data_IF_559277475557
#
_entry.id   IF_559277475557
#
_cell.length_a   1.000
_cell.length_b   1.000
_cell.length_c   1.000
_cell.angle_alpha   90.00
_cell.angle_beta   90.00
_cell.angle_gamma   90.00
#
_symmetry.space_group_name_H-M   'P 1'
#
loop_
_entity.id
_entity.type
_entity.pdbx_description
1 polymer ?
#
# COMPACT_ATOMS: atom_id res chain seq x y z
N UNK A 1 -0.10 15.71 6.79
CA UNK A 1 -0.95 15.29 6.03
C UNK A 1 0.01 13.51 6.04
N UNK A 2 -0.99 12.62 6.90
CA UNK A 2 -0.17 11.16 7.22
C UNK A 2 -0.45 10.00 6.24
N UNK A 3 0.49 9.20 5.71
CA UNK A 3 0.11 8.01 5.12
C UNK A 3 -0.27 6.71 5.80
N UNK A 4 -1.05 6.43 6.37
CA UNK A 4 -1.33 5.33 7.01
C UNK A 4 -0.91 3.41 6.60
N UNK A 5 -0.08 2.92 6.24
CA UNK A 5 0.43 1.60 5.63
C UNK A 5 0.08 0.80 6.37
N UNK A 6 -0.93 -0.53 6.21
CA UNK A 6 -0.94 -1.81 6.48
C UNK A 6 0.29 -2.79 6.06
N UNK A 7 1.19 -3.02 7.44
CA UNK A 7 2.27 -3.79 6.84
C UNK A 7 2.36 -5.37 7.98
N UNK A 8 1.38 -5.73 8.62
CA UNK A 8 1.06 -6.87 10.19
C UNK A 8 0.16 -7.88 9.27
N UNK A 9 -0.06 -8.23 7.61
CA UNK A 9 -0.25 -9.48 7.84
C UNK A 9 0.70 -10.26 7.70
N UNK A 10 -0.06 -11.92 7.83
CA UNK A 10 0.93 -13.10 7.33
C UNK A 10 1.64 -13.37 5.90
N UNK A 11 0.48 -12.61 4.79
CA UNK A 11 1.22 -12.78 3.43
C UNK A 11 1.14 -14.38 3.16
N UNK A 12 0.10 -15.13 3.72
CA UNK A 12 0.34 -16.41 3.46
C UNK A 12 0.30 -17.25 1.48
N UNK A 13 -0.40 -16.24 1.12
CA UNK A 13 -0.66 -16.04 -0.64
C UNK A 13 0.99 -16.63 -1.28
N UNK A 14 1.90 -15.50 -0.65
CA UNK A 14 3.27 -15.63 -1.20
C UNK A 14 3.72 -16.55 -0.20
N UNK A 15 3.73 -17.32 0.03
CA UNK A 15 4.66 -18.07 1.31
C UNK A 15 5.85 -18.64 1.05
N UNK A 16 6.61 -18.44 -0.16
CA UNK A 16 8.03 -18.84 -0.42
C UNK A 16 9.05 -17.73 -0.10
N UNK A 17 8.09 -16.58 -0.35
CA UNK A 17 9.19 -15.51 0.24
C UNK A 17 8.96 -15.37 1.47
N UNK A 18 7.45 -15.10 2.40
CA UNK A 18 6.95 -14.66 3.48
C UNK A 18 7.17 -15.71 4.97
N UNK A 19 8.16 -16.92 4.56
CA UNK A 19 8.69 -17.57 5.55
C UNK A 19 9.88 -16.83 5.91
N UNK A 20 10.25 -15.81 5.41
CA UNK A 20 11.65 -15.32 5.51
C UNK A 20 11.54 -13.53 6.11
N UNK A 21 10.66 -12.90 5.57
CA UNK A 21 10.35 -11.57 5.83
C UNK A 21 8.94 -11.46 5.75
N UNK A 22 8.04 -10.10 6.36
CA UNK A 22 6.84 -9.91 6.40
C UNK A 22 6.31 -9.43 4.28
N UNK A 23 5.55 -9.28 4.06
CA UNK A 23 4.89 -9.13 2.71
C UNK A 23 5.28 -7.65 2.25
N UNK A 24 5.29 -6.73 2.94
CA UNK A 24 5.64 -5.25 2.65
C UNK A 24 7.48 -5.34 2.77
N UNK A 25 8.13 -6.25 3.22
CA UNK A 25 9.84 -5.87 2.51
C UNK A 25 10.18 -7.06 1.61
N UNK A 26 9.30 -7.86 0.93
CA UNK A 26 9.34 -8.35 -0.54
C UNK A 26 10.20 -7.04 -1.38
N UNK A 27 11.49 -7.35 -1.78
CA UNK A 27 11.71 -6.89 -2.96
C UNK A 27 11.34 -6.62 -4.21
N UNK A 28 11.42 -5.59 -4.92
CA UNK A 28 11.07 -5.30 -6.47
C UNK A 28 12.39 -4.58 -6.85
N UNK A 29 13.59 -4.73 -7.83
CA UNK A 29 14.72 -3.96 -8.13
C UNK A 29 15.27 -3.37 -6.65
N UNK A 30 15.66 -4.86 -5.77
CA UNK A 30 16.30 -4.25 -4.94
C UNK A 30 15.74 -3.42 -4.07
N UNK A 31 14.58 -3.10 -3.40
CA UNK A 31 14.11 -1.91 -2.79
C UNK A 31 12.29 -3.02 -1.93
N UNK A 32 11.94 -2.77 -0.51
CA UNK A 32 11.05 -3.10 -0.65
C UNK A 32 9.77 -2.53 -1.17
N UNK A 33 8.41 -3.42 -1.20
CA UNK A 33 7.55 -2.93 -1.94
C UNK A 33 6.94 -1.93 -0.80
N UNK A 34 7.00 -2.00 0.08
CA UNK A 34 6.39 -0.70 1.16
C UNK A 34 7.75 0.27 0.67
N UNK A 35 8.99 0.04 0.44
CA UNK A 35 9.33 1.79 0.10
C UNK A 35 9.31 1.87 -1.29
N UNK A 36 8.40 1.23 -2.28
CA UNK A 36 8.24 1.66 -3.54
C UNK A 36 6.66 2.80 -2.86
N UNK A 37 5.82 2.11 -2.66
CA UNK A 37 4.46 2.46 -1.98
C UNK A 37 4.28 3.91 -1.29
N UNK A 38 5.81 4.18 -0.44
CA UNK A 38 5.90 5.45 0.15
C UNK A 38 6.52 6.55 -0.67
N UNK A 39 7.28 6.05 -1.45
CA UNK A 39 7.83 6.71 -2.52
C UNK A 39 6.76 7.15 -3.49
N UNK A 40 6.04 6.57 -3.94
CA UNK A 40 4.99 6.95 -4.67
C UNK A 40 4.04 8.06 -3.89
N UNK A 41 3.70 7.69 -2.32
CA UNK A 41 3.14 9.28 -1.54
C UNK A 41 4.11 10.16 -1.48
N UNK A 42 5.11 9.95 -1.57
CA UNK A 42 6.66 11.07 -1.48
C UNK A 42 6.55 12.30 -2.81
N UNK A 43 6.18 11.54 -3.73
CA UNK A 43 6.50 12.35 -5.23
C UNK A 43 5.18 13.33 -5.39
N UNK A 44 4.33 13.10 -4.56
CA UNK A 44 3.04 13.95 -3.98
C UNK A 44 2.95 15.31 -2.48
N UNK A 45 4.48 15.05 -1.80
CA UNK A 45 4.19 15.83 -1.05
C UNK A 45 4.20 15.21 0.35
N UNK A 46 3.64 13.65 0.33
CA UNK A 46 3.07 13.48 1.65
C UNK A 46 4.59 12.09 1.95
N UNK A 47 5.33 12.95 3.22
CA UNK A 47 6.50 12.13 4.02
C UNK A 47 6.35 12.00 5.49
N UNK A 48 5.47 11.91 5.93
CA UNK A 48 4.68 11.11 7.12
C UNK A 48 4.03 10.34 6.42
N UNK A 49 4.57 9.17 7.69
CA UNK A 49 4.58 7.64 7.43
C UNK A 49 3.65 7.18 9.12
N UNK A 50 2.85 6.54 9.19
CA UNK A 50 2.78 4.87 10.33
C UNK A 50 2.12 3.76 9.73
N UNK A 51 3.08 2.85 9.78
CA UNK A 51 3.58 2.09 9.30
C UNK A 51 2.89 1.01 10.34
N UNK A 52 1.72 0.06 10.13
CA UNK A 52 0.92 -0.41 11.06
C UNK A 52 1.74 -2.10 11.15
N UNK A 53 2.66 -2.10 11.80
CA UNK A 53 3.62 -3.30 12.09
C UNK A 53 2.53 -4.59 12.64
N UNK A 54 2.65 -5.83 12.31
CA UNK A 54 2.70 -7.01 12.93
C UNK A 54 3.18 -8.09 12.58
N UNK A 55 3.10 -9.33 11.81
CA UNK A 55 4.11 -10.68 11.51
C UNK A 55 5.31 -9.83 11.30
N UNK A 56 6.33 -10.16 11.55
CA UNK A 56 7.58 -10.41 11.54
C UNK A 56 8.12 -8.62 11.36
N UNK A 57 6.99 -7.55 12.27
CA UNK A 57 7.18 -6.34 12.29
C UNK A 57 8.78 -5.70 12.75
N UNK A 58 9.47 -6.89 13.03
CA UNK A 58 10.66 -6.32 13.46
C UNK A 58 11.84 -6.32 12.35
N UNK A 59 11.77 -6.93 11.38
CA UNK A 59 12.36 -6.92 10.23
C UNK A 59 12.06 -5.31 9.54
N UNK A 60 10.78 -4.76 9.41
CA UNK A 60 10.44 -3.58 9.25
C UNK A 60 11.10 -2.22 10.26
N UNK A 61 11.35 -2.91 11.28
CA UNK A 61 11.40 -1.43 12.05
C UNK A 61 13.51 -1.51 11.93
N UNK A 62 13.98 -2.80 11.54
CA UNK A 62 15.44 -3.13 11.57
C UNK A 62 15.84 -2.69 9.97
N UNK A 63 14.96 -2.44 9.14
CA UNK A 63 15.13 -2.02 7.66
C UNK A 63 15.08 -0.35 7.96
N UNK A 64 14.09 0.25 8.68
CA UNK A 64 14.26 2.05 9.35
C UNK A 64 15.55 2.17 9.89
N UNK A 65 15.96 1.31 10.89
CA UNK A 65 16.60 1.62 11.72
C UNK A 65 18.14 2.11 11.13
N UNK A 66 18.17 0.93 10.42
CA UNK A 66 19.49 0.92 9.38
C UNK A 66 19.92 1.80 7.63
N UNK A 67 18.51 2.43 7.65
CA UNK A 67 18.08 2.90 6.76
C UNK A 67 19.77 4.25 5.94
N UNK A 68 20.06 4.46 6.62
CA UNK A 68 21.06 5.50 6.21
C UNK A 68 22.35 4.31 5.60
N UNK A 69 22.20 3.46 6.31
CA UNK A 69 23.74 2.40 5.77
C UNK A 69 23.18 1.79 4.19
N UNK A 70 21.79 1.73 4.17
CA UNK A 70 21.22 1.08 2.55
C UNK A 70 21.44 2.53 1.78
N UNK A 71 21.29 3.36 2.03
CA UNK A 71 21.48 4.70 1.08
C UNK A 71 22.48 5.95 1.18
N UNK A 72 23.64 5.35 1.98
CA UNK A 72 24.75 6.43 2.22
C UNK A 72 26.08 5.43 2.12
N UNK A 73 27.42 6.43 1.51
CA UNK A 73 28.57 5.72 1.63
C UNK A 73 28.72 5.92 3.49
N UNK A 74 29.71 4.86 3.68
CA UNK A 74 29.47 5.05 5.40
C UNK A 74 31.08 4.55 5.42
N UNK A 75 31.98 4.86 6.50
CA UNK A 75 32.99 4.57 7.03
C UNK A 75 32.97 4.30 8.65
N UNK A 76 33.51 3.01 8.94
CA UNK A 76 33.66 2.53 9.87
C UNK A 76 34.91 2.64 10.46
N UNK A 77 35.53 3.35 11.22
CA UNK A 77 36.55 3.39 12.31
C UNK A 77 36.24 2.60 13.29
N UNK A 78 36.77 1.31 13.44
CA UNK A 78 36.77 0.27 14.33
C UNK A 78 37.39 0.16 15.34
N UNK A 79 38.99 1.13 15.18
CA UNK A 79 39.46 1.10 16.50
C UNK A 79 39.01 2.31 16.98
N UNK A 80 38.52 3.51 16.77
CA UNK A 80 37.89 4.37 17.60
C UNK A 80 36.05 3.85 18.30
N UNK A 81 35.54 3.10 17.52
CA UNK A 81 34.09 2.59 17.45
C UNK A 81 33.02 3.74 16.96
N UNK A 82 33.48 4.31 15.42
CA UNK A 82 32.78 5.42 15.21
C UNK A 82 32.42 5.11 14.12
N UNK A 83 31.44 5.73 13.43
CA UNK A 83 30.93 6.08 12.00
C UNK A 83 30.62 6.72 11.59
N UNK A 84 31.20 7.22 10.59
CA UNK A 84 30.73 8.55 9.39
C UNK A 84 30.07 8.08 8.03
N UNK A 85 28.93 8.86 7.80
CA UNK A 85 28.16 8.73 6.60
C UNK A 85 28.13 9.70 6.29
N UNK A 86 28.45 9.27 4.39
CA UNK A 86 29.16 10.11 3.45
C UNK A 86 27.75 10.98 2.62
N UNK A 87 27.89 11.27 1.73
CA UNK A 87 26.47 11.59 1.05
C UNK A 87 24.94 11.14 1.30
N UNK A 88 24.60 11.48 1.90
CA UNK A 88 22.94 11.57 2.38
C UNK A 88 22.11 11.68 1.40
N UNK A 89 22.15 9.97 0.81
CA UNK A 89 21.29 10.09 0.22
C UNK A 89 19.41 9.38 -0.17
N UNK A 90 18.72 10.09 1.58
CA UNK A 90 18.25 9.28 2.37
C UNK A 90 16.96 10.33 2.13
N UNK A 91 15.45 9.69 1.72
CA UNK A 91 14.15 10.08 1.61
C UNK A 91 14.03 11.36 2.43
N UNK A 92 13.10 12.14 2.91
CA UNK A 92 12.92 13.22 3.41
C UNK A 92 11.53 12.58 4.57
N UNK A 93 11.11 11.11 4.75
CA UNK A 93 10.06 10.93 5.39
C UNK A 93 10.81 10.77 6.77
N UNK A 94 9.29 11.05 7.57
CA UNK A 94 9.31 10.67 9.20
C UNK A 94 8.42 9.16 8.98
N UNK A 95 8.88 8.59 9.51
CA UNK A 95 8.40 7.39 9.73
C UNK A 95 8.30 7.01 11.04
N UNK A 96 6.91 6.20 11.60
CA UNK A 96 6.60 5.72 12.75
C UNK A 96 5.98 4.30 12.65
N UNK A 97 6.42 3.61 13.23
CA UNK A 97 6.72 1.90 13.19
C UNK A 97 5.48 1.66 14.37
N UNK A 98 4.26 1.35 14.58
CA UNK A 98 3.63 0.69 15.58
C UNK A 98 3.50 -0.69 15.32
N UNK A 99 3.85 -1.30 16.46
CA UNK A 99 3.39 -2.62 16.86
C UNK A 99 1.95 -2.43 17.10
N UNK A 100 1.47 -3.62 15.91
CA UNK A 100 -0.44 -3.33 16.24
C UNK A 100 -0.81 -4.88 16.21
N UNK A 101 -0.21 -5.54 16.78
CA UNK A 101 -0.69 -7.37 16.89
C UNK A 101 -0.49 -8.34 15.78
N UNK A 102 -0.24 -9.39 16.19
CA UNK A 102 0.10 -10.17 14.85
C UNK A 102 -1.52 -10.84 14.47
N UNK A 103 -2.49 -10.68 15.94
CA UNK A 103 -3.25 -11.44 15.20
C UNK A 103 -4.45 -10.32 15.02
N UNK A 104 -4.00 -9.06 14.76
CA UNK A 104 -5.32 -8.02 14.25
C UNK A 104 -5.44 -7.79 13.35
N UNK A 105 -6.78 -7.32 13.04
CA UNK A 105 -7.39 -7.67 11.66
C UNK A 105 -7.56 -5.94 11.29
N UNK A 106 -7.14 -5.99 9.84
CA UNK A 106 -6.75 -4.64 9.13
C UNK A 106 -7.67 -3.42 9.67
N UNK A 107 -8.86 -3.27 10.26
CA UNK A 107 -9.62 -1.85 11.09
C UNK A 107 -9.06 -2.23 12.01
N UNK A 108 -8.53 -3.00 13.01
CA UNK A 108 -7.90 -3.12 14.41
C UNK A 108 -7.07 -2.61 14.32
N UNK A 109 -6.19 -2.87 13.68
CA UNK A 109 -4.61 -1.92 13.35
C UNK A 109 -4.88 -0.35 13.44
N UNK A 110 -5.92 0.02 11.88
CA UNK A 110 -6.17 1.24 11.83
C UNK A 110 -6.17 2.06 13.11
N UNK A 111 -7.68 1.32 14.13
CA UNK A 111 -7.63 1.71 15.59
C UNK A 111 -6.67 2.08 16.28
N UNK A 112 -5.72 0.99 16.15
CA UNK A 112 -4.59 1.06 17.34
C UNK A 112 -3.40 1.92 17.53
N UNK A 113 -3.49 2.96 15.73
CA UNK A 113 -2.71 4.15 15.74
C UNK A 113 -3.85 5.67 15.64
N UNK A 114 -5.13 5.57 15.72
CA UNK A 114 -5.89 6.29 15.84
C UNK A 114 -5.17 7.72 16.81
N UNK A 115 -4.57 7.34 17.76
CA UNK A 115 -3.73 8.85 18.62
C UNK A 115 -2.84 9.30 17.67
N UNK A 116 -1.72 8.49 16.23
CA UNK A 116 -1.46 8.94 15.53
C UNK A 116 -1.93 10.56 14.76
N UNK A 117 -3.71 10.10 14.50
CA UNK A 117 -4.26 10.45 13.26
C UNK A 117 -5.44 12.04 13.80
N UNK A 118 -5.25 11.85 15.20
CA UNK A 118 -6.70 12.37 16.09
C UNK A 118 -6.23 14.18 15.60
N UNK A 119 -5.25 14.55 15.12
CA UNK A 119 -4.82 15.95 14.52
C UNK A 119 -5.28 16.28 13.03
N UNK A 120 -5.23 15.36 12.59
CA UNK A 120 -4.97 15.45 10.48
C UNK A 120 -6.93 15.72 10.28
N UNK A 121 -7.09 16.51 9.88
CA UNK A 121 -8.43 16.80 9.21
C UNK A 121 -8.78 15.71 8.05
N UNK A 122 -7.99 14.84 7.52
CA UNK A 122 -8.17 13.59 6.86
C UNK A 122 -6.40 12.77 7.06
N UNK A 123 -6.30 11.57 6.34
CA UNK A 123 -5.52 10.83 6.07
C UNK A 123 -5.25 10.06 5.05
N UNK A 124 -4.39 9.39 4.52
CA UNK A 124 -4.48 8.79 3.27
C UNK A 124 -4.33 6.91 4.31
N UNK A 125 -4.68 5.79 3.54
CA UNK A 125 -4.69 4.58 4.10
C UNK A 125 -4.73 3.81 3.21
N UNK A 126 -3.85 2.47 3.31
CA UNK A 126 -3.26 2.10 2.34
C UNK A 126 -3.02 0.47 2.43
N UNK A 127 -2.47 -0.48 1.81
CA UNK A 127 -2.19 -2.14 2.22
C UNK A 127 -0.62 -1.90 1.86
N UNK A 128 0.05 -2.62 2.39
CA UNK A 128 1.14 -2.78 2.32
C UNK A 128 1.88 -3.73 1.10
N UNK A 129 1.48 -3.56 0.16
CA UNK A 129 1.15 -5.19 -0.91
C UNK A 129 1.14 -4.54 -2.60
N UNK A 130 -0.03 -3.21 -2.73
CA UNK A 130 0.10 -3.26 -3.91
C UNK A 130 0.87 -1.76 -4.43
N UNK A 131 0.60 -1.17 -5.81
CA UNK A 131 1.50 -0.26 -6.68
C UNK A 131 0.51 0.05 -7.78
N UNK A 132 0.40 1.33 -7.54
CA UNK A 132 -0.14 2.13 -8.61
C UNK A 132 0.03 3.45 -9.25
N UNK A 133 -0.12 4.05 -10.43
CA UNK A 133 0.59 5.47 -10.93
C UNK A 133 -1.10 6.27 -10.71
N UNK A 134 -1.64 6.02 -9.61
CA UNK A 134 -2.59 6.91 -8.82
C UNK A 134 -2.19 8.27 -8.68
N UNK A 135 -3.27 9.71 -9.07
CA UNK A 135 -2.57 10.95 -8.73
C UNK A 135 -2.93 10.77 -7.47
N UNK A 136 -2.66 10.71 -6.33
CA UNK A 136 -2.57 10.69 -4.89
C UNK A 136 -2.78 12.21 -4.53
N UNK A 137 -2.59 13.29 -5.16
CA UNK A 137 -2.83 14.77 -5.47
C UNK A 137 -4.58 14.49 -5.80
N UNK A 138 -4.66 14.72 -6.51
CA UNK A 138 -6.63 14.35 -7.39
C UNK A 138 -7.02 13.66 -6.60
N UNK A 139 -6.92 12.32 -6.13
CA UNK A 139 -7.31 12.17 -5.61
C UNK A 139 -7.93 12.68 -3.94
N UNK A 140 -7.19 13.16 -3.33
CA UNK A 140 -6.92 13.98 -1.75
C UNK A 140 -8.10 15.35 -2.54
N UNK A 141 -7.89 16.11 -3.45
CA UNK A 141 -8.50 17.26 -4.16
C UNK A 141 -10.35 16.34 -4.24
N UNK A 142 -10.01 15.46 -4.77
CA UNK A 142 -11.37 15.09 -4.90
C UNK A 142 -12.45 14.04 -3.16
N UNK A 143 -11.88 14.13 -2.73
CA UNK A 143 -12.10 13.93 -1.19
C UNK A 143 -12.67 14.91 -0.63
N UNK A 144 -12.01 16.04 -0.57
CA UNK A 144 -12.56 17.56 0.22
C UNK A 144 -13.55 17.73 -0.79
N UNK A 145 -13.93 17.74 -2.26
CA UNK A 145 -14.56 18.03 -3.09
C UNK A 145 -15.90 17.43 -2.44
N UNK A 146 -16.35 16.51 -1.87
CA UNK A 146 -17.43 15.94 -1.71
C UNK A 146 -18.13 16.17 -0.17
N UNK A 147 -17.13 16.25 0.38
CA UNK A 147 -17.38 16.51 2.10
C UNK A 147 -17.54 15.15 2.73
N UNK A 148 -17.36 13.61 1.90
CA UNK A 148 -17.86 12.59 3.02
C UNK A 148 -16.68 12.25 3.50
N UNK A 149 -16.72 11.45 4.41
CA UNK A 149 -15.91 10.94 5.14
C UNK A 149 -14.82 10.10 4.46
N UNK A 150 -15.11 9.25 3.52
CA UNK A 150 -13.98 8.07 2.94
C UNK A 150 -14.01 8.19 1.41
N UNK A 151 -13.47 8.36 0.82
CA UNK A 151 -12.86 8.12 -0.50
C UNK A 151 -12.24 6.89 -0.90
N UNK A 152 -12.37 5.84 -1.51
CA UNK A 152 -11.84 4.71 -1.95
C UNK A 152 -11.03 4.68 -3.09
N UNK A 153 -10.56 4.16 -4.08
CA UNK A 153 -9.53 4.24 -5.41
C UNK A 153 -10.62 3.03 -5.73
N UNK A 154 -11.51 3.13 -6.77
CA UNK A 154 -12.09 2.20 -7.68
C UNK A 154 -11.36 1.84 -8.73
N UNK A 155 -10.98 0.48 -9.38
CA UNK A 155 -9.64 0.10 -10.08
C UNK A 155 -10.79 -0.89 -10.85
N UNK A 156 -9.92 -1.39 -11.85
CA UNK A 156 -10.15 -2.32 -12.62
C UNK A 156 -9.32 -3.26 -12.28
N UNK A 157 -9.93 -4.81 -12.28
CA UNK A 157 -8.53 -5.86 -12.20
C UNK A 157 -8.35 -6.35 -13.03
N UNK A 158 -6.63 -6.69 -12.91
CA UNK A 158 -5.97 -7.20 -14.14
C UNK A 158 -6.98 -8.46 -14.79
N UNK A 159 -6.82 -8.38 -16.10
CA UNK A 159 -7.36 -10.07 -16.51
C UNK A 159 -6.59 -11.43 -15.73
N UNK A 160 -7.04 -12.20 -15.27
CA UNK A 160 -6.50 -13.71 -15.42
C UNK A 160 -6.41 -14.60 -16.01
N UNK A 161 -7.62 -14.42 -16.88
CA UNK A 161 -8.21 -15.85 -17.78
C UNK A 161 -8.52 -15.15 -18.77
N UNK A 162 -8.52 -15.81 -20.13
CA UNK A 162 -8.96 -15.37 -21.61
C UNK A 162 -10.62 -15.50 -21.22
N UNK A 163 -11.35 -14.56 -21.62
CA UNK A 163 -12.85 -14.34 -22.10
C UNK A 163 -13.17 -14.87 -23.20
N UNK A 164 -14.33 -15.77 -23.59
CA UNK A 164 -15.12 -16.43 -24.39
C UNK A 164 -16.02 -15.55 -24.88
N UNK A 165 -16.27 -15.10 -25.93
CA UNK A 165 -17.92 -14.22 -26.47
C UNK A 165 -18.16 -15.80 -26.89
N UNK A 166 -19.76 -15.78 -26.34
CA UNK A 166 -20.57 -16.65 -26.37
C UNK A 166 -21.85 -17.27 -27.43
N UNK A 167 -21.94 -17.49 -28.47
CA UNK A 167 -23.52 -17.59 -28.74
C UNK A 167 -23.94 -18.89 -29.01
N UNK A 168 -24.67 -19.15 -28.28
CA UNK A 168 -25.43 -20.82 -27.49
C UNK A 168 -23.80 -21.03 -27.08
N UNK A 169 -23.86 -22.38 -27.92
CA UNK A 169 -22.20 -22.93 -27.51
C UNK A 169 -21.26 -22.48 -28.49
N UNK A 170 -21.41 -21.52 -29.47
CA UNK A 170 -20.22 -21.31 -30.41
C UNK A 170 -19.23 -20.24 -29.79
N UNK A 171 -18.27 -20.10 -29.67
CA UNK A 171 -17.32 -19.35 -29.41
C UNK A 171 -16.64 -18.59 -30.33
N UNK A 172 -17.71 -17.01 -30.64
CA UNK A 172 -17.54 -16.22 -31.70
C UNK A 172 -16.38 -15.19 -31.33
N UNK A 173 -15.81 -14.91 -30.24
CA UNK A 173 -14.65 -14.50 -30.17
C UNK A 173 -14.19 -14.99 -28.99
N UNK A 174 -12.44 -14.36 -28.40
CA UNK A 174 -11.74 -14.51 -27.24
C UNK A 174 -10.72 -13.81 -27.16
N UNK A 175 -10.61 -12.94 -25.87
CA UNK A 175 -9.80 -12.25 -25.28
C UNK A 175 -8.80 -12.53 -24.35
N UNK A 176 -7.68 -12.88 -24.59
CA UNK A 176 -6.61 -13.15 -23.59
C UNK A 176 -6.42 -11.69 -22.65
N UNK A 177 -6.91 -12.44 -21.67
CA UNK A 177 -6.45 -11.31 -20.39
C UNK A 177 -7.12 -9.76 -19.99
N UNK A 178 -8.36 -9.82 -20.72
CA UNK A 178 -9.17 -8.84 -20.28
C UNK A 178 -9.47 -8.04 -19.44
N UNK A 179 -9.07 -6.70 -19.17
CA UNK A 179 -8.94 -5.83 -18.17
C UNK A 179 -10.57 -5.98 -17.87
N UNK A 180 -10.49 -6.82 -16.60
CA UNK A 180 -12.21 -7.20 -16.42
C UNK A 180 -13.30 -7.19 -16.70
N UNK A 181 -14.33 -7.79 -16.23
CA UNK A 181 -15.79 -8.55 -16.35
C UNK A 181 -16.69 -6.93 -16.31
N UNK A 182 -15.91 -5.52 -16.85
CA UNK A 182 -16.39 -4.62 -16.10
C UNK A 182 -16.96 -4.05 -15.21
N UNK A 183 -16.76 -5.13 -13.97
CA UNK A 183 -16.97 -4.25 -12.26
C UNK A 183 -15.01 -3.43 -12.03
N UNK A 184 -15.81 -2.64 -11.23
CA UNK A 184 -14.83 -1.52 -10.43
C UNK A 184 -14.00 -2.76 -8.94
N UNK A 185 -12.88 -2.35 -8.53
CA UNK A 185 -13.21 -3.42 -7.23
C UNK A 185 -12.18 -1.96 -6.37
N UNK A 186 -12.00 -2.35 -4.88
CA UNK A 186 -11.68 -1.98 -4.00
C UNK A 186 -9.82 -1.82 -4.31
N UNK A 187 -9.24 -0.62 -4.82
CA UNK A 187 -7.75 -0.54 -5.51
C UNK A 187 -6.79 -0.72 -3.83
N UNK A 188 -7.39 -0.50 -2.86
CA UNK A 188 -6.68 -0.73 -1.54
C UNK A 188 -5.94 0.91 -1.29
N UNK A 189 -6.36 2.19 -2.22
CA UNK A 189 -5.37 3.00 -1.71
C UNK A 189 -7.11 4.06 -1.20
N UNK A 190 -7.04 4.95 -0.08
CA UNK A 190 -7.96 5.41 0.75
C UNK A 190 -7.70 6.92 0.99
N UNK A 191 -8.19 7.90 1.22
CA UNK A 191 -8.39 9.27 2.01
C UNK A 191 -9.28 9.02 2.85
N UNK A 192 -9.37 9.02 4.20
CA UNK A 192 -10.08 8.88 5.23
C UNK A 192 -10.22 10.16 6.19
N UNK A 193 -11.33 10.58 6.27
CA UNK A 193 -11.66 11.60 7.63
C UNK A 193 -11.33 10.50 9.48
N UNK A 194 -10.27 11.05 10.19
CA UNK A 194 -10.37 10.22 11.78
C UNK A 194 -11.73 9.77 11.50
N UNK A 195 -12.77 10.24 11.82
CA UNK A 195 -14.29 9.49 11.73
C UNK A 195 -14.56 8.39 11.87
N UNK A 196 -13.80 7.93 10.77
CA UNK A 196 -14.02 6.51 10.37
C UNK A 196 -13.51 5.75 11.44
N UNK A 197 -12.66 6.13 12.43
CA UNK A 197 -12.45 4.93 13.39
C UNK A 197 -12.71 4.72 14.32
N UNK A 198 -14.11 5.48 14.45
CA UNK A 198 -15.11 5.08 15.49
C UNK A 198 -15.83 4.46 14.62
N UNK A 199 -15.95 3.34 13.89
CA UNK A 199 -16.77 2.84 12.82
C UNK A 199 -16.14 1.01 13.33
N UNK A 200 -14.94 1.16 14.17
CA UNK A 200 -13.83 0.30 14.18
C UNK A 200 -14.24 -0.16 15.68
N UNK A 201 -14.93 -1.50 16.44
CA UNK A 201 -15.33 -1.96 17.16
C UNK A 201 -13.83 -2.51 17.93
N UNK A 202 -12.97 -3.32 17.39
CA UNK A 202 -12.22 -3.78 18.03
C UNK A 202 -11.13 -4.51 17.23
N UNK A 203 -9.96 -4.96 18.09
CA UNK A 203 -9.16 -5.56 17.13
C UNK A 203 -9.31 -6.44 16.21
N UNK A 204 -10.43 -7.43 16.50
CA UNK A 204 -11.20 -8.48 15.32
C UNK A 204 -11.89 -7.77 14.02
N UNK A 205 -12.32 -6.54 14.15
CA UNK A 205 -12.82 -5.76 13.06
C UNK A 205 -11.87 -5.68 11.90
N UNK A 206 -12.70 -6.31 10.73
CA UNK A 206 -11.70 -6.21 9.22
C UNK A 206 -12.61 -4.57 8.61
N UNK A 207 -11.36 -4.20 8.27
CA UNK A 207 -11.90 -2.68 7.55
C UNK A 207 -12.79 -2.95 6.95
N UNK A 208 -12.46 -3.89 5.90
CA UNK A 208 -13.45 -4.51 4.33
C UNK A 208 -15.12 -4.81 4.48
N UNK A 209 -15.09 -5.04 6.34
CA UNK A 209 -16.16 -5.66 6.17
C UNK A 209 -17.07 -4.59 7.19
N UNK A 210 -17.53 -4.56 8.23
CA UNK A 210 -18.32 -3.57 9.21
C UNK A 210 -18.34 -2.36 8.51
N UNK A 211 -17.14 -1.53 8.97
CA UNK A 211 -16.74 0.05 8.65
C UNK A 211 -16.91 -0.02 7.10
N UNK A 212 -16.57 -0.62 5.88
CA UNK A 212 -16.31 -0.01 4.70
C UNK A 212 -18.03 -0.38 4.64
N UNK A 213 -18.49 -0.92 4.57
CA UNK A 213 -20.13 -1.42 4.27
C UNK A 213 -21.03 -0.35 4.80
N UNK A 214 -20.77 0.49 6.28
CA UNK A 214 -21.60 0.97 6.91
C UNK A 214 -20.63 2.47 6.12
N UNK A 215 -20.16 2.61 5.93
CA UNK A 215 -19.57 3.85 5.24
C UNK A 215 -20.59 3.99 3.64
N UNK A 216 -20.37 2.42 3.07
CA UNK A 216 -21.48 2.36 1.33
C UNK A 216 -22.91 2.80 2.16
N UNK A 217 -23.78 2.43 3.07
CA UNK A 217 -24.67 2.01 3.47
C UNK A 217 -24.82 3.62 3.71
N UNK A 218 -24.10 4.30 4.48
CA UNK A 218 -24.61 5.72 4.74
C UNK A 218 -24.70 7.22 4.11
N UNK A 219 -24.18 6.91 2.91
CA UNK A 219 -23.63 7.32 1.54
C UNK A 219 -22.32 8.24 2.46
N UNK A 220 -21.54 7.88 2.97
CA UNK A 220 -20.58 8.50 3.32
C UNK A 220 -19.07 7.95 2.69
N UNK A 221 -19.02 6.78 1.62
CA UNK A 221 -18.02 6.43 1.05
C UNK A 221 -18.46 6.91 -0.41
N UNK A 222 -17.29 7.52 -1.35
CA UNK A 222 -17.17 7.74 -2.76
C UNK A 222 -16.20 7.15 -3.03
N UNK A 223 -16.29 6.76 -4.10
CA UNK A 223 -15.31 5.91 -5.47
C UNK A 223 -14.51 7.22 -6.41
N UNK A 224 -13.07 6.97 -6.36
CA UNK A 224 -12.21 7.64 -7.08
C UNK A 224 -11.87 7.13 -8.37
N UNK A 225 -12.29 6.78 -9.43
CA UNK A 225 -12.22 6.11 -10.42
C UNK A 225 -10.73 6.08 -11.36
N UNK A 226 -9.55 4.82 -11.20
CA UNK A 226 -8.36 5.08 -11.86
C UNK A 226 -8.19 4.02 -13.02
N UNK A 227 -7.81 4.48 -13.73
CA UNK A 227 -8.10 3.92 -15.04
C UNK A 227 -6.59 3.12 -15.51
N UNK A 228 -5.63 3.73 -14.78
CA UNK A 228 -4.12 3.46 -14.45
C UNK A 228 -3.82 2.07 -14.36
N UNK A 229 -2.31 2.47 -14.18
CA UNK A 229 -1.65 1.04 -13.73
C UNK A 229 -1.90 0.80 -12.58
N UNK A 230 -2.32 -0.47 -11.45
CA UNK A 230 -2.59 -0.87 -10.73
C UNK A 230 -2.38 -2.29 -10.59
N UNK A 231 -1.61 -2.43 -9.81
CA UNK A 231 -1.01 -3.53 -9.45
C UNK A 231 -0.77 -4.24 -7.49
N UNK A 232 -1.31 -5.33 -7.61
CA UNK A 232 -1.47 -6.00 -6.23
C UNK A 232 0.08 -7.06 -6.03
N UNK A 233 0.95 -7.13 -4.97
CA UNK A 233 1.91 -7.76 -5.12
C UNK A 233 1.22 -9.22 -4.17
N UNK A 234 0.12 -10.57 -4.68
CA UNK A 234 -0.04 -11.22 -4.20
C UNK A 234 0.33 -12.78 -4.06
N UNK A 235 1.03 -13.08 -5.48
CA UNK A 235 1.40 -14.15 -5.78
C UNK A 235 3.26 -14.11 -6.53
N UNK A 236 4.39 -15.50 -6.27
CA UNK A 236 5.12 -14.99 -7.19
C UNK A 236 5.30 -14.44 -8.61
N UNK A 237 4.00 -14.84 -9.18
CA UNK A 237 3.56 -14.23 -10.53
C UNK A 237 3.79 -12.81 -10.90
N UNK A 238 2.51 -12.22 -9.63
CA UNK A 238 2.95 -10.93 -9.29
C UNK A 238 4.14 -10.15 -8.91
N UNK A 239 5.11 -10.52 -8.25
CA UNK A 239 6.28 -10.26 -8.21
C UNK A 239 7.03 -10.52 -8.89
N UNK A 240 7.09 -11.52 -9.89
CA UNK A 240 7.94 -11.32 -11.48
C UNK A 240 7.39 -10.63 -12.24
N UNK A 241 6.13 -10.09 -12.59
CA UNK A 241 5.82 -8.77 -13.38
C UNK A 241 5.97 -7.43 -13.13
N UNK A 242 6.34 -7.68 -11.64
CA UNK A 242 6.65 -6.18 -11.23
C UNK A 242 8.20 -5.94 -11.09
N UNK A 243 8.44 -6.86 -10.93
CA UNK A 243 10.29 -7.21 -11.22
C UNK A 243 11.08 -7.09 -12.75
N UNK A 244 10.22 -7.67 -13.57
CA UNK A 244 10.37 -7.43 -15.16
C UNK A 244 10.10 -5.95 -15.57
N UNK A 245 9.05 -5.23 -15.07
CA UNK A 245 8.79 -3.73 -15.18
C UNK A 245 9.34 -3.29 -14.73
N UNK A 246 10.19 -3.47 -13.27
CA UNK A 246 11.30 -2.16 -13.03
C UNK A 246 12.07 -3.06 -13.87
N UNK A 247 13.04 -3.85 -14.10
CA UNK A 247 13.97 -3.81 -14.98
C UNK A 247 14.59 -3.64 -16.10
N UNK A 248 12.72 -3.50 -16.92
CA UNK A 248 13.08 -2.99 -18.01
C UNK A 248 13.02 -1.54 -18.21
N UNK A 249 13.31 -0.71 -17.02
CA UNK A 249 12.56 0.94 -16.79
C UNK A 249 11.34 1.46 -17.23
N UNK A 250 10.36 0.30 -17.46
CA UNK A 250 9.36 0.84 -17.72
C UNK A 250 7.71 0.62 -16.52
N UNK A 251 8.07 0.39 -15.37
CA UNK A 251 7.95 0.64 -14.21
C UNK A 251 6.50 2.02 -13.94
N UNK A 252 5.07 1.32 -14.15
CA UNK A 252 4.42 2.73 -14.52
C UNK A 252 3.97 3.31 -13.13
N UNK A 253 4.31 2.55 -11.90
CA UNK A 253 4.47 3.46 -10.34
C UNK A 253 5.83 4.21 -10.40
N UNK A 254 6.97 4.04 -10.79
CA UNK A 254 7.66 5.31 -11.24
C UNK A 254 7.80 6.40 -11.30
N UNK A 255 7.17 7.08 -10.77
CA UNK A 255 6.78 8.34 -11.11
C UNK A 255 7.63 9.44 -10.83
N UNK A 256 8.48 8.95 -9.83
CA UNK A 256 10.04 9.90 -10.00
C UNK A 256 11.64 9.40 -10.46
N UNK A 257 11.90 10.24 -10.75
CA UNK A 257 13.77 10.77 -11.30
C UNK A 257 14.17 9.47 -10.72
#
# INVERSE_FOLDING_TARGET
>A
MKAVILAGGLGTRISEETHLKPKPMIEIGGRPILWHIMKMYSTHGVNEFVICCGYRGYIIKEYFANYFLHMSDVTFDMAHNKMEVHQQKSEPWRVTLVDTGEDTLTGGRLKRVAEYLKNDDAFFFTYGDGVANVDITKELAFHKSHGKLATVLAVQPPGRYGALQLKGTTVEGFTEKPRGDGGLINGGFFVLSPKCIDLIKDDQTSWEGHPLTKLATDGQLQSFEHTGFWQPMDTLRDKTQLEELWASGKAPWKTWQ
#
